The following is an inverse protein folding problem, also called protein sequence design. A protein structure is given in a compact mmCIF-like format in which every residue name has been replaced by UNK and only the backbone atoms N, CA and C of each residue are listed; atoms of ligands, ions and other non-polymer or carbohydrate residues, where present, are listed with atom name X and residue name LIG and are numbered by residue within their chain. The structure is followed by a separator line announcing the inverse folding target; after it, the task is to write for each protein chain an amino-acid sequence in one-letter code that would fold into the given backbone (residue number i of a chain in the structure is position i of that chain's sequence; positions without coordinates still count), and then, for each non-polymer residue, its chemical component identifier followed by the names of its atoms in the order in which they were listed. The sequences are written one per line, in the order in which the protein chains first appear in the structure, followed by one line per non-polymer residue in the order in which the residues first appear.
data_IF_328209100800
#
_entry.id   IF_328209100800
#
_cell.length_a   1.000
_cell.length_b   1.000
_cell.length_c   1.000
_cell.angle_alpha   90.00
_cell.angle_beta   90.00
_cell.angle_gamma   90.00
#
_symmetry.space_group_name_H-M   'P 1'
#
loop_
_entity.id
_entity.type
_entity.pdbx_description
1 polymer ?
#
# COMPACT_ATOMS: atom_id res chain seq x y z
N UNK A 1 -22.39 4.87 -17.25
CA UNK A 1 -22.95 3.84 -17.54
C UNK A 1 -22.36 2.90 -16.88
N UNK A 2 -23.62 2.84 -15.77
CA UNK A 2 -23.33 1.55 -14.60
C UNK A 2 -23.59 0.42 -14.47
N UNK A 3 -22.25 0.28 -15.13
CA UNK A 3 -22.03 -1.96 -15.57
C UNK A 3 -22.25 -2.46 -14.34
N UNK A 4 -23.19 -3.82 -14.70
CA UNK A 4 -24.26 -4.83 -13.47
C UNK A 4 -23.10 -5.79 -12.80
N UNK A 5 -22.12 -4.85 -11.83
CA UNK A 5 -21.09 -5.42 -11.01
C UNK A 5 -22.29 -5.88 -9.50
N UNK A 6 -23.07 -5.23 -9.30
CA UNK A 6 -24.03 -5.48 -7.91
C UNK A 6 -24.14 -7.82 -8.08
N UNK A 7 -24.33 -8.39 -8.68
CA UNK A 7 -24.15 -9.55 -8.24
C UNK A 7 -23.16 -10.25 -7.45
N UNK A 8 -21.85 -9.69 -8.71
CA UNK A 8 -20.61 -9.82 -8.20
C UNK A 8 -20.12 -9.02 -6.39
N UNK A 9 -20.35 -8.06 -6.30
CA UNK A 9 -20.53 -7.24 -4.79
C UNK A 9 -21.48 -8.31 -3.99
N UNK A 10 -22.23 -8.63 -4.16
CA UNK A 10 -23.24 -9.51 -3.17
C UNK A 10 -22.67 -11.01 -2.91
N UNK A 11 -21.73 -11.60 -3.94
CA UNK A 11 -21.34 -12.24 -3.98
C UNK A 11 -20.18 -12.61 -2.59
N UNK A 12 -19.18 -11.34 -3.17
CA UNK A 12 -18.49 -11.04 -2.32
C UNK A 12 -18.67 -10.75 -0.52
N UNK A 13 -19.92 -10.13 -0.64
CA UNK A 13 -20.68 -9.48 0.57
C UNK A 13 -20.77 -10.99 1.18
N UNK A 14 -21.44 -11.73 0.88
CA UNK A 14 -21.83 -13.27 1.44
C UNK A 14 -20.43 -14.01 2.37
N UNK A 15 -19.17 -13.51 1.39
CA UNK A 15 -17.41 -14.33 1.72
C UNK A 15 -17.04 -13.61 2.76
N UNK A 16 -17.42 -11.99 3.00
CA UNK A 16 -16.57 -11.38 3.93
C UNK A 16 -17.80 -11.20 5.13
N UNK A 17 -18.69 -11.78 5.91
CA UNK A 17 -19.63 -11.25 6.80
C UNK A 17 -18.60 -12.56 8.18
N UNK A 18 -19.21 -11.82 9.34
CA UNK A 18 -18.25 -11.42 9.86
C UNK A 18 -17.12 -12.26 9.78
N UNK A 19 -15.99 -12.43 8.82
CA UNK A 19 -14.46 -12.53 9.51
C UNK A 19 -13.34 -11.61 9.53
N UNK A 20 -12.35 -12.14 10.77
CA UNK A 20 -10.81 -11.39 10.78
C UNK A 20 -10.86 -10.37 9.44
N UNK A 21 -9.82 -9.11 9.83
CA UNK A 21 -9.75 -8.20 8.93
C UNK A 21 -8.58 -8.89 8.28
N UNK A 22 -7.75 -9.71 8.52
CA UNK A 22 -6.75 -10.45 7.13
C UNK A 22 -7.49 -11.41 6.10
N UNK A 23 -8.32 -11.72 6.98
CA UNK A 23 -9.47 -12.63 5.64
C UNK A 23 -10.67 -11.75 4.86
N UNK A 24 -11.00 -10.64 5.02
CA UNK A 24 -11.47 -9.69 4.74
C UNK A 24 -10.78 -8.84 3.35
N UNK A 25 -9.54 -8.69 4.22
CA UNK A 25 -8.34 -8.15 2.75
C UNK A 25 -7.69 -9.11 1.77
N UNK A 26 -8.36 -10.68 2.30
CA UNK A 26 -7.48 -11.43 0.81
C UNK A 26 -8.39 -11.57 0.06
N UNK A 27 -9.63 -12.00 0.79
CA UNK A 27 -10.87 -12.04 -0.33
C UNK A 27 -11.49 -10.78 -0.93
N UNK A 28 -10.92 -9.57 -0.76
CA UNK A 28 -11.51 -8.64 -1.33
C UNK A 28 -10.10 -8.20 -2.20
N UNK A 29 -8.68 -8.68 -2.52
CA UNK A 29 -7.85 -8.67 -2.79
C UNK A 29 -7.72 -9.45 -4.48
N UNK A 30 -7.92 -10.72 -4.00
CA UNK A 30 -8.45 -11.87 -4.68
C UNK A 30 -9.50 -11.59 -6.11
N UNK A 31 -10.51 -10.95 -5.49
CA UNK A 31 -11.71 -10.25 -6.22
C UNK A 31 -11.11 -9.42 -7.00
N UNK A 32 -10.51 -8.12 -6.49
CA UNK A 32 -9.97 -6.91 -7.00
C UNK A 32 -8.61 -7.77 -8.35
N UNK A 33 -8.33 -8.56 -8.46
CA UNK A 33 -7.48 -9.32 -9.14
C UNK A 33 -8.13 -9.75 -10.23
N UNK A 34 -9.26 -10.44 -9.78
CA UNK A 34 -10.22 -10.88 -11.43
C UNK A 34 -11.05 -9.87 -12.07
N UNK A 35 -11.44 -9.02 -11.39
CA UNK A 35 -12.40 -7.59 -11.58
C UNK A 35 -11.68 -6.34 -11.22
N UNK A 36 -10.97 -6.01 -11.88
CA UNK A 36 -10.36 -4.59 -11.46
C UNK A 36 -11.24 -3.59 -11.46
N UNK A 37 -12.18 -3.92 -11.78
CA UNK A 37 -13.23 -2.56 -12.71
C UNK A 37 -13.83 -2.20 -11.47
N UNK A 38 -14.25 -3.54 -10.36
CA UNK A 38 -14.61 -3.17 -9.22
C UNK A 38 -13.52 -2.75 -7.86
N UNK A 39 -12.01 -2.22 -7.94
CA UNK A 39 -11.64 -1.85 -7.59
C UNK A 39 -11.95 -0.54 -6.82
N UNK A 40 -12.64 0.07 -7.25
CA UNK A 40 -13.08 1.44 -6.60
C UNK A 40 -14.65 1.49 -5.98
N UNK A 41 -15.53 0.39 -6.22
CA UNK A 41 -16.19 0.18 -5.08
C UNK A 41 -16.24 -0.90 -4.00
N UNK A 42 -15.12 -1.54 -4.44
CA UNK A 42 -14.53 -2.23 -2.72
C UNK A 42 -13.74 -1.49 -2.10
N UNK A 43 -13.09 -0.39 -2.29
CA UNK A 43 -11.70 0.05 -2.13
C UNK A 43 -10.74 -0.43 -1.50
N UNK A 44 -10.17 -1.36 -2.18
CA UNK A 44 -9.11 -2.15 -1.98
C UNK A 44 -8.24 -3.17 -3.39
N UNK A 45 -7.38 -2.93 -3.36
CA UNK A 45 -6.67 -3.64 -5.02
C UNK A 45 -5.18 -3.53 -4.42
N UNK A 46 -4.62 -4.69 -5.92
CA UNK A 46 -3.20 -4.80 -5.67
C UNK A 46 -2.87 -3.21 -6.78
N UNK A 47 -2.13 -2.60 -5.78
CA UNK A 47 -1.22 -1.96 -6.97
C UNK A 47 -0.11 -2.63 -7.95
N UNK A 48 0.83 -3.06 -7.50
CA UNK A 48 2.24 -4.21 -7.56
C UNK A 48 2.02 -5.30 -6.97
N UNK A 49 2.77 -5.77 -7.45
CA UNK A 49 3.14 -7.47 -6.73
C UNK A 49 3.11 -7.66 -5.19
N UNK A 50 3.86 -6.31 -4.50
CA UNK A 50 3.99 -6.12 -3.03
C UNK A 50 3.04 -4.79 -2.35
N UNK A 51 2.20 -4.26 -3.34
CA UNK A 51 2.08 -2.93 -3.12
C UNK A 51 0.55 -2.66 -3.09
N UNK A 52 -0.11 -2.73 -2.32
CA UNK A 52 -1.75 -2.34 -2.22
C UNK A 52 -1.79 -1.17 -2.16
N UNK A 53 -3.36 -0.96 -2.51
CA UNK A 53 -3.94 0.60 -2.39
C UNK A 53 -5.14 -0.09 -1.56
N UNK A 54 -5.46 1.25 -0.99
CA UNK A 54 -6.81 1.19 -0.05
C UNK A 54 -7.42 2.27 -0.14
N UNK A 55 -8.41 2.91 -0.28
CA UNK A 55 -9.49 3.95 0.16
C UNK A 55 -9.98 3.55 1.15
N UNK A 56 -9.77 4.58 2.35
CA UNK A 56 -10.41 4.26 3.75
C UNK A 56 -11.78 4.12 4.25
N UNK A 57 -12.22 5.17 3.76
CA UNK A 57 -14.56 5.22 3.69
C UNK A 57 -14.78 4.05 2.89
N UNK A 58 -14.30 3.76 1.56
CA UNK A 58 -15.43 2.95 1.01
C UNK A 58 -14.38 1.41 1.87
N UNK A 59 -12.99 1.21 1.75
CA UNK A 59 -13.31 -0.04 2.39
C UNK A 59 -13.29 -0.47 3.91
N UNK A 60 -13.85 0.77 4.47
CA UNK A 60 -14.22 -0.03 6.16
C UNK A 60 -15.57 0.01 5.78
N UNK A 61 -16.34 0.94 5.16
CA UNK A 61 -17.74 0.77 4.80
C UNK A 61 -18.15 -0.64 4.22
N UNK A 62 -17.47 -0.83 3.17
CA UNK A 62 -17.51 -2.11 2.39
C UNK A 62 -17.17 -3.20 3.35
N UNK A 63 -16.28 -3.30 3.92
CA UNK A 63 -16.55 -4.64 5.15
C UNK A 63 -17.09 -4.42 6.43
N UNK A 64 -18.07 -3.22 6.71
CA UNK A 64 -18.49 -2.92 7.82
C UNK A 64 -17.78 -2.55 9.06
N UNK A 65 -16.59 -1.84 9.31
CA UNK A 65 -15.77 -1.26 9.97
C UNK A 65 -15.72 0.27 10.02
N UNK A 66 -15.32 1.19 11.69
CA UNK A 66 -15.09 2.48 11.53
C UNK A 66 -14.10 2.45 10.40
N UNK A 67 -14.28 4.15 9.70
CA UNK A 67 -12.46 4.39 9.35
C UNK A 67 -11.36 4.38 9.73
N UNK A 68 -11.74 4.89 11.40
CA UNK A 68 -10.48 4.88 11.98
C UNK A 68 -9.94 3.63 12.58
N UNK A 69 -10.84 2.68 12.63
CA UNK A 69 -10.91 1.21 12.78
C UNK A 69 -9.72 0.68 11.58
N UNK A 70 -10.59 1.08 10.31
CA UNK A 70 -9.24 0.81 9.18
C UNK A 70 -7.99 1.24 9.25
N UNK A 71 -7.50 2.37 9.67
CA UNK A 71 -5.66 2.83 9.87
C UNK A 71 -5.62 2.23 10.88
N UNK A 72 -5.94 1.72 11.57
CA UNK A 72 -6.02 1.25 13.23
C UNK A 72 -5.21 -0.82 12.66
N UNK A 73 -6.47 -1.13 12.35
CA UNK A 73 -6.21 -2.52 11.62
C UNK A 73 -5.24 -2.55 10.48
N UNK A 74 -4.96 -2.01 9.37
CA UNK A 74 -3.88 -2.31 8.34
C UNK A 74 -2.25 -1.55 9.24
N UNK A 75 -2.38 -1.29 10.51
CA UNK A 75 -0.99 -1.08 11.28
C UNK A 75 -1.10 -2.02 12.36
N UNK A 76 -2.01 -2.85 12.82
CA UNK A 76 -1.61 -4.01 13.57
C UNK A 76 -1.46 -5.00 13.51
N UNK A 77 -1.75 -5.00 11.95
CA UNK A 77 -1.53 -6.09 10.62
C UNK A 77 -0.43 -5.72 9.33
N UNK A 78 0.76 -5.01 10.53
CA UNK A 78 2.31 -4.51 9.46
C UNK A 78 2.14 -3.80 8.29
N UNK A 79 0.82 -3.09 8.04
CA UNK A 79 0.92 -2.73 6.87
C UNK A 79 1.36 -0.98 7.11
N UNK A 80 2.04 -0.48 6.21
CA UNK A 80 2.77 1.10 5.82
C UNK A 80 2.62 1.15 5.14
N UNK A 81 2.04 2.85 5.07
CA UNK A 81 2.16 3.75 4.10
C UNK A 81 3.22 4.01 3.51
N UNK A 82 3.14 3.74 2.33
CA UNK A 82 4.17 4.14 1.13
C UNK A 82 3.91 5.82 0.87
N UNK A 83 4.74 6.47 1.34
CA UNK A 83 5.26 8.37 1.25
C UNK A 83 6.01 8.42 0.25
N UNK A 84 6.70 7.25 -0.30
CA UNK A 84 8.27 7.88 -0.80
C UNK A 84 8.20 7.96 -1.96
N UNK A 85 7.09 7.69 -2.74
CA UNK A 85 6.77 7.24 -4.29
C UNK A 85 6.12 8.40 -4.42
N UNK A 86 6.28 9.79 -4.38
CA UNK A 86 5.44 10.61 -5.17
C UNK A 86 4.67 10.55 -6.74
N UNK A 87 5.31 9.89 -7.64
CA UNK A 87 5.30 9.07 -9.16
C UNK A 87 3.93 8.16 -8.66
N UNK A 88 3.94 7.46 -7.82
CA UNK A 88 3.05 6.33 -7.64
C UNK A 88 1.64 7.65 -7.23
N UNK A 89 1.69 8.55 -6.51
CA UNK A 89 0.39 9.33 -6.06
C UNK A 89 -0.17 9.36 -7.61
N UNK A 90 0.50 9.89 -8.34
CA UNK A 90 0.42 10.69 -9.84
C UNK A 90 -0.39 9.17 -10.69
N UNK A 91 0.36 8.22 -10.47
CA UNK A 91 -0.52 6.99 -10.99
C UNK A 91 -1.67 6.52 -10.51
N UNK A 92 -1.99 7.00 -9.31
CA UNK A 92 -3.34 7.15 -8.32
C UNK A 92 -4.10 8.00 -9.38
N UNK A 93 -3.42 8.97 -9.45
CA UNK A 93 -4.55 10.18 -9.70
C UNK A 93 -5.73 9.90 -11.17
N UNK A 94 -4.43 9.30 -12.31
CA UNK A 94 -5.16 9.22 -13.35
C UNK A 94 -6.29 7.94 -13.42
N UNK A 95 -5.86 6.76 -11.82
CA UNK A 95 -6.67 5.32 -12.50
C UNK A 95 -8.05 5.86 -11.14
N UNK A 96 -8.47 6.77 -10.24
CA UNK A 96 -9.00 6.83 -9.44
C UNK A 96 -9.65 8.33 -9.15
N UNK A 97 -10.70 8.03 -8.17
CA UNK A 97 -11.37 9.06 -8.12
C UNK A 97 -10.96 9.47 -6.67
N UNK A 98 -11.29 10.97 -5.87
CA UNK A 98 -10.94 11.42 -4.73
C UNK A 98 -9.78 10.67 -3.99
N UNK A 99 -8.64 11.07 -4.91
CA UNK A 99 -7.11 10.41 -4.47
C UNK A 99 -6.53 10.74 -2.98
N UNK A 100 -7.56 12.17 -2.38
CA UNK A 100 -6.95 12.36 -1.11
C UNK A 100 -7.40 11.25 -0.02
N UNK A 101 -8.08 10.22 -0.31
CA UNK A 101 -8.25 9.19 0.77
C UNK A 101 -8.11 7.68 0.53
N UNK A 102 -7.10 7.88 -1.09
CA UNK A 102 -6.08 6.63 -1.82
C UNK A 102 -4.95 6.42 -0.87
N UNK A 103 -4.50 5.84 -0.13
CA UNK A 103 -3.40 5.46 0.06
C UNK A 103 -3.01 4.21 -0.33
N UNK A 104 -1.13 3.69 -0.19
CA UNK A 104 -0.38 2.89 -0.70
C UNK A 104 -0.23 2.22 0.16
N UNK A 105 0.02 1.25 0.55
CA UNK A 105 0.33 0.48 1.59
C UNK A 105 1.28 -0.24 0.95
N UNK A 106 2.48 -0.96 2.04
CA UNK A 106 3.51 -2.16 1.45
C UNK A 106 3.16 -3.06 2.93
N UNK A 107 3.03 -4.15 2.84
CA UNK A 107 3.38 -4.72 4.17
C UNK A 107 4.98 -5.37 4.58
N UNK A 108 5.43 -5.14 6.06
CA UNK A 108 7.00 -5.23 6.80
C UNK A 108 7.32 -6.60 5.97
N UNK A 109 6.67 -7.76 5.68
CA UNK A 109 6.81 -8.93 5.37
C UNK A 109 7.32 -9.06 3.90
N UNK A 110 8.33 -9.39 3.30
CA UNK A 110 8.66 -9.20 1.50
C UNK A 110 7.31 -10.53 1.61
N UNK A 111 6.88 -11.25 2.35
CA UNK A 111 6.72 -12.48 1.55
C UNK A 111 4.47 -12.03 1.55
N UNK A 112 4.31 -10.97 1.63
CA UNK A 112 3.06 -10.86 1.75
C UNK A 112 3.57 -10.23 0.19
N UNK A 113 2.43 -10.90 -0.92
CA UNK A 113 2.26 -10.65 -2.60
C UNK A 113 1.29 -11.05 -3.13
N UNK A 114 0.99 -10.56 -4.46
CA UNK A 114 -0.15 -11.15 -5.50
C UNK A 114 -0.06 -12.45 -5.55
N UNK A 115 0.48 -13.33 -5.12
CA UNK A 115 0.94 -14.49 -5.34
C UNK A 115 0.19 -15.44 -3.97
N UNK A 116 0.13 -14.99 -2.73
CA UNK A 116 0.06 -15.07 -1.25
C UNK A 116 -1.19 -16.17 -1.46
N UNK A 117 -0.98 -17.49 -0.54
CA UNK A 117 -2.14 -18.43 -0.47
C UNK A 117 -2.82 -17.99 0.45
N UNK A 118 -4.10 -18.09 0.47
CA UNK A 118 -4.97 -17.94 1.84
C UNK A 118 -4.04 -17.96 3.70
N UNK A 119 -3.74 -19.36 3.50
CA UNK A 119 -2.89 -19.48 4.48
C UNK A 119 -1.89 -18.84 4.51
N UNK A 120 -0.72 -18.74 3.80
CA UNK A 120 0.39 -17.41 3.81
C UNK A 120 -0.37 -16.21 4.24
N UNK A 121 -1.43 -15.76 3.99
CA UNK A 121 -1.95 -14.28 4.43
C UNK A 121 -2.08 -14.29 5.82
N UNK A 122 -3.15 -15.59 5.70
CA UNK A 122 -3.24 -15.87 7.50
C UNK A 122 -2.65 -16.05 8.58
N UNK A 123 -1.18 -16.30 7.97
CA UNK A 123 0.03 -16.16 8.71
C UNK A 123 0.45 -15.24 8.83
N UNK A 124 0.62 -14.38 7.63
CA UNK A 124 1.33 -13.21 7.87
C UNK A 124 0.90 -12.21 8.11
N UNK A 125 -0.32 -11.70 7.92
CA UNK A 125 -1.79 -10.88 8.34
C UNK A 125 -2.12 -10.98 9.84
N UNK A 126 -0.88 -11.52 11.24
CA UNK A 126 -1.58 -11.69 12.34
C UNK A 126 -1.57 -10.16 12.79
N UNK A 127 -2.68 -10.16 13.77
CA UNK A 127 -2.98 -8.97 14.58
C UNK A 127 -1.40 -8.72 15.76
N UNK A 128 -0.76 -7.89 15.68
CA UNK A 128 0.31 -7.34 16.44
C UNK A 128 -1.15 -6.12 17.61
N UNK A 129 -0.28 -6.96 19.35
CA UNK A 129 -0.96 -5.85 19.90
C UNK A 129 -0.54 -4.80 20.34
N UNK A 130 1.17 -4.28 20.50
CA UNK A 130 1.63 -3.31 20.48
C UNK A 130 3.09 -3.68 19.74
N UNK A 131 2.92 -2.82 18.33
CA UNK A 131 4.44 -2.16 17.80
C UNK A 131 4.26 -1.06 17.86
N UNK A 132 5.14 -0.04 18.88
CA UNK A 132 5.15 1.47 18.79
C UNK A 132 5.76 1.30 16.81
N UNK A 133 5.23 2.93 16.33
CA UNK A 133 6.19 3.31 14.88
C UNK A 133 7.45 3.46 15.02
N UNK A 134 7.91 3.40 16.30
CA UNK A 134 9.48 3.14 16.38
C UNK A 134 10.12 1.64 16.30
N UNK A 135 9.38 0.90 17.22
CA UNK A 135 9.66 -0.71 16.98
C UNK A 135 9.86 -0.89 15.81
N UNK A 136 8.60 -0.69 14.65
CA UNK A 136 8.43 -0.97 13.45
C UNK A 136 9.48 -0.37 12.66
N UNK A 137 9.91 0.77 13.26
CA UNK A 137 11.16 1.25 12.14
C UNK A 137 12.11 0.81 12.17
N UNK A 138 12.44 0.10 13.65
CA UNK A 138 13.40 -0.73 13.88
C UNK A 138 13.74 -1.74 13.36
N UNK A 139 12.64 -2.56 12.79
CA UNK A 139 12.55 -3.75 11.87
C UNK A 139 12.93 -3.32 10.42
N UNK A 140 12.19 -2.33 9.96
CA UNK A 140 12.87 -1.68 8.82
C UNK A 140 14.45 -1.37 8.57
N UNK A 141 14.99 -0.45 9.78
CA UNK A 141 16.78 -0.17 9.51
C UNK A 141 17.18 -1.34 10.03
N UNK A 142 16.96 -2.45 10.37
CA UNK A 142 17.56 -3.76 10.93
C UNK A 142 18.18 -4.16 9.69
N UNK A 143 18.14 -4.07 8.61
CA UNK A 143 18.61 -4.59 6.89
C UNK A 143 17.86 -5.78 6.49
N UNK A 144 16.96 -6.27 7.53
CA UNK A 144 16.94 -7.75 7.34
C UNK A 144 15.48 -7.76 6.28
N UNK A 145 14.96 -6.56 5.65
CA UNK A 145 14.07 -6.70 4.36
C UNK A 145 14.55 -5.75 3.63
N UNK A 146 15.30 -6.55 1.87
CA UNK A 146 15.14 -6.38 1.32
C UNK A 146 14.21 -4.98 1.01
N UNK A 147 14.30 -3.73 1.17
CA UNK A 147 13.79 -2.83 0.25
C UNK A 147 13.67 -3.49 -1.57
N UNK A 148 12.06 -3.59 -1.70
CA UNK A 148 12.19 -4.50 -3.20
C UNK A 148 12.89 -3.53 -4.29
N UNK A 149 14.46 -3.72 -4.28
CA UNK A 149 14.87 -3.23 -5.73
C UNK A 149 13.94 -3.37 -7.22
N UNK A 150 12.95 -2.75 -6.94
CA UNK A 150 12.08 -2.76 -8.19
C UNK A 150 13.08 -1.87 -9.33
N UNK A 151 13.93 -2.43 -9.68
CA UNK A 151 14.87 -2.36 -10.95
C UNK A 151 13.91 -1.53 -11.78
N UNK A 152 14.07 -0.50 -12.56
CA UNK A 152 13.38 0.54 -13.59
C UNK A 152 12.91 -0.54 -14.78
N UNK A 153 12.46 -1.27 -14.43
CA UNK A 153 12.09 -1.55 -15.80
C UNK A 153 10.81 -0.54 -16.94
N UNK A 154 11.49 0.56 -17.34
CA UNK A 154 11.54 1.52 -18.02
C UNK A 154 11.30 0.99 -19.33
N UNK A 155 10.08 0.44 -19.49
CA UNK A 155 10.01 -0.03 -20.77
C UNK A 155 8.99 1.38 -21.48
N UNK A 156 9.83 2.25 -22.17
CA UNK A 156 9.41 2.94 -22.72
C UNK A 156 8.13 2.99 -23.48
N UNK A 157 6.99 3.42 -23.27
CA UNK A 157 5.45 3.41 -23.75
C UNK A 157 5.66 4.70 -24.32
N UNK A 158 5.89 4.33 -26.06
CA UNK A 158 6.07 5.67 -26.94
C UNK A 158 3.92 5.98 -26.31
N UNK A 159 4.45 7.31 -25.95
CA UNK A 159 2.59 8.00 -26.19
C UNK A 159 2.69 8.84 -27.13
N UNK A 160 1.34 8.55 -27.81
CA UNK A 160 1.11 9.41 -29.52
C UNK A 160 1.07 10.62 -29.08
N UNK A 161 1.86 11.54 -29.64
CA UNK A 161 1.97 13.23 -29.80
C UNK A 161 0.02 13.24 -29.74
N UNK A 162 0.31 14.33 -28.66
CA UNK A 162 -1.02 15.16 -28.09
C UNK A 162 -0.48 16.75 -28.87
N UNK A 163 -1.38 16.75 -29.69
CA UNK A 163 -1.79 17.80 -31.09
C UNK A 163 -2.51 19.12 -30.00
N UNK A 164 -1.63 19.98 -29.06
CA UNK A 164 -2.51 20.29 -28.37
C UNK A 164 -2.17 22.02 -29.20
N UNK A 165 -3.60 22.20 -29.75
CA UNK A 165 -3.57 23.69 -29.96
C UNK A 165 -4.78 24.45 -28.94
N UNK A 166 -4.39 24.81 -27.92
CA UNK A 166 -5.48 25.48 -27.05
C UNK A 166 -4.75 27.01 -26.98
N UNK A 167 -5.44 27.98 -27.72
CA UNK A 167 -5.69 29.26 -27.49
C UNK A 167 -5.75 29.72 -26.28
N UNK A 168 -4.75 30.26 -25.55
CA UNK A 168 -4.59 30.88 -24.47
C UNK A 168 -4.81 32.41 -23.85
N UNK A 169 -6.35 32.66 -23.88
CA UNK A 169 -6.29 34.23 -23.26
C UNK A 169 -6.78 34.32 -22.04
N UNK A 170 -5.78 34.63 -20.71
CA UNK A 170 -6.05 35.34 -19.99
C UNK A 170 -6.61 35.01 -18.51
N UNK A 171 -6.10 34.94 -17.41
CA UNK A 171 -6.25 35.47 -16.39
C UNK A 171 -5.13 35.62 -15.37
N UNK A 172 -4.62 36.39 -14.93
CA UNK A 172 -3.52 36.59 -14.09
C UNK A 172 -4.04 36.46 -12.67
N UNK A 173 -3.15 35.34 -11.91
CA UNK A 173 -3.61 34.77 -10.31
C UNK A 173 -1.92 35.23 -9.68
N UNK A 174 -1.77 36.32 -8.82
CA UNK A 174 -0.57 36.03 -8.03
C UNK A 174 -1.01 35.40 -6.85
N UNK A 175 -0.28 34.19 -6.37
CA UNK A 175 0.02 33.79 -5.26
C UNK A 175 1.38 33.64 -4.33
N UNK A 176 1.17 34.51 -3.62
CA UNK A 176 2.32 34.88 -2.48
C UNK A 176 2.14 33.74 -1.45
N UNK A 177 3.43 32.73 -1.47
CA UNK A 177 3.40 31.76 -0.44
C UNK A 177 4.34 32.76 1.08
N UNK A 178 3.92 32.38 2.26
CA UNK A 178 4.99 32.76 3.16
C UNK A 178 5.51 32.15 3.35
N UNK A 179 6.79 32.04 3.35
CA UNK A 179 8.47 31.17 3.51
C UNK A 179 8.60 31.39 4.76
N UNK A 180 8.62 30.55 5.53
CA UNK A 180 9.17 30.10 7.16
C UNK A 180 9.41 28.60 7.30
N UNK A 181 9.82 27.89 6.70
CA UNK A 181 10.76 26.63 7.51
C UNK A 181 12.02 26.99 8.17
N UNK A 182 12.06 26.64 9.17
CA UNK A 182 13.17 26.52 10.23
C UNK A 182 14.66 25.86 9.58
N UNK A 183 15.43 26.99 9.41
CA UNK A 183 16.78 26.22 8.70
C UNK A 183 17.16 24.99 9.81
N UNK A 184 17.62 23.94 9.45
CA UNK A 184 18.68 22.90 10.28
C UNK A 184 18.54 22.23 11.65
N UNK A 185 17.79 21.05 11.41
CA UNK A 185 18.04 20.30 12.66
C UNK A 185 19.52 19.78 12.53
N UNK A 186 19.94 19.59 13.22
CA UNK A 186 21.80 19.00 13.31
C UNK A 186 20.97 17.34 13.93
N UNK A 187 21.50 16.20 12.82
CA UNK A 187 21.56 15.04 13.23
C UNK A 187 22.44 14.13 13.71
N UNK A 188 23.65 15.23 14.22
CA UNK A 188 25.08 14.15 14.35
C UNK A 188 25.01 13.66 15.86
N UNK A 189 24.30 14.50 16.88
CA UNK A 189 24.63 14.32 17.96
C UNK A 189 24.12 12.52 18.32
N UNK A 190 23.55 11.90 17.73
CA UNK A 190 23.27 10.57 17.90
C UNK A 190 23.30 9.29 17.46
N UNK A 191 24.90 9.58 16.92
CA UNK A 191 25.28 8.16 16.52
C UNK A 191 26.15 7.26 16.97
N UNK A 192 26.24 7.91 18.31
CA UNK A 192 27.31 6.92 19.08
C UNK A 192 26.33 6.53 20.64
N UNK A 193 26.01 5.00 20.30
CA UNK A 193 26.38 3.73 20.99
C UNK A 193 25.13 2.72 20.77
N UNK A 194 26.04 1.63 20.83
CA UNK A 194 25.37 0.10 20.06
C UNK A 194 25.66 -0.34 19.38
N UNK A 195 27.02 -0.81 18.97
CA UNK A 195 27.72 -2.43 18.30
C UNK A 195 27.76 -2.77 19.97
N UNK A 196 27.14 -4.13 20.01
CA UNK A 196 27.50 -5.27 20.82
C UNK A 196 26.50 -6.50 19.61
N UNK A 197 27.99 -7.19 18.78
CA UNK A 197 27.69 -8.00 17.79
C UNK A 197 27.82 -9.44 18.76
N UNK A 198 26.80 -10.17 18.64
CA UNK A 198 26.80 -11.94 18.57
C UNK A 198 25.33 -12.23 18.47
N UNK A 199 24.64 -12.09 17.39
CA UNK A 199 23.17 -12.55 17.01
C UNK A 199 23.63 -13.41 15.63
N UNK A 200 23.50 -14.60 15.75
CA UNK A 200 23.50 -16.01 14.59
C UNK A 200 21.98 -15.51 13.59
N UNK A 201 22.45 -15.38 12.21
CA UNK A 201 21.59 -14.82 11.01
C UNK A 201 20.60 -16.01 10.85
N UNK A 202 19.03 -15.27 11.18
CA UNK A 202 18.04 -16.55 10.30
C UNK A 202 17.75 -16.22 9.25
N UNK A 203 18.27 -17.50 8.55
CA UNK A 203 17.98 -17.51 6.65
C UNK A 203 16.41 -16.80 6.42
N UNK A 204 16.79 -16.25 5.36
CA UNK A 204 15.59 -15.70 4.80
C UNK A 204 15.05 -16.21 4.00
N UNK A 205 13.82 -17.35 4.26
CA UNK A 205 12.77 -17.91 3.29
C UNK A 205 13.57 -18.86 2.75
N UNK A 206 14.11 -20.11 3.10
CA UNK A 206 14.46 -21.57 2.42
C UNK A 206 13.39 -21.75 1.38
N UNK A 207 14.08 -21.77 0.34
CA UNK A 207 14.11 -22.03 -1.00
C UNK A 207 13.32 -23.76 -0.72
N UNK A 208 12.11 -24.01 -1.62
CA UNK A 208 11.71 -25.26 -1.53
C UNK A 208 12.11 -25.35 -3.49
N UNK A 209 13.23 -26.39 -3.04
CA UNK A 209 13.70 -26.89 -4.10
C UNK A 209 13.21 -28.10 -4.83
N UNK A 210 12.45 -28.02 -6.02
CA UNK A 210 11.83 -29.60 -6.54
C UNK A 210 12.79 -30.36 -6.91
N UNK A 211 12.87 -31.60 -6.51
CA UNK A 211 13.37 -32.95 -7.12
C UNK A 211 11.84 -33.69 -6.95
N UNK A 212 11.47 -34.66 -7.98
CA UNK A 212 11.96 -34.82 -9.39
C UNK A 212 10.46 -35.19 -10.33
#
# INVERSE_FOLDING_TARGET
MALHHEPLLDELRKLIKPKAFSTNVYYCLEFGKKYPEIIPQIGIGWFSDNLIISHSKIFSNFIGISTNSHSYNFRHHNFLIDNSRKNNKDKLKLSYPDIKHWNIYFHLSTCFNKTSTFEEVKKLLIYTKKASTRERLVLLNRKEYPIPNIASESKEIAFPEIVDSYDDENSGFEFTVPNQFPEKFDYSQYAATLYDSDAEDPSPCENYTILL
#
